data_IF_157134125037
#
_entry.id   IF_157134125037
#
_cell.length_a   1.000
_cell.length_b   1.000
_cell.length_c   1.000
_cell.angle_alpha   90.00
_cell.angle_beta   90.00
_cell.angle_gamma   90.00
#
_symmetry.space_group_name_H-M   'P 1'
#
loop_
_entity.id
_entity.type
_entity.pdbx_description
1 polymer ?
#
# COMPACT_ATOMS: atom_id res chain seq x y z
N UNK A 1 22.25 37.87 30.63
CA UNK A 1 22.26 37.12 32.42
C UNK A 1 22.51 36.02 32.32
N UNK A 2 23.20 35.03 32.49
CA UNK A 2 24.34 34.32 33.43
C UNK A 2 24.25 33.15 33.01
N UNK A 3 24.86 32.46 32.57
CA UNK A 3 26.57 32.06 32.64
C UNK A 3 25.97 30.64 33.42
N UNK A 4 26.59 29.31 32.58
CA UNK A 4 27.40 28.23 32.86
C UNK A 4 28.24 28.03 34.10
N UNK A 5 29.01 26.90 34.66
CA UNK A 5 30.28 26.25 33.81
C UNK A 5 30.12 24.91 33.93
N UNK A 6 31.15 24.30 32.72
CA UNK A 6 32.34 23.63 33.19
C UNK A 6 33.27 22.83 34.48
N UNK A 7 33.31 21.76 33.96
CA UNK A 7 35.07 21.07 34.02
C UNK A 7 34.33 19.50 33.98
N UNK A 8 35.32 19.12 32.68
CA UNK A 8 37.20 19.13 32.49
C UNK A 8 37.11 18.01 33.69
N UNK A 9 38.06 16.53 32.95
CA UNK A 9 39.23 15.95 32.91
C UNK A 9 39.29 14.49 33.84
N UNK A 10 39.51 13.53 33.68
CA UNK A 10 41.14 13.18 33.02
C UNK A 10 41.26 11.75 32.46
N UNK A 11 42.32 11.99 31.64
CA UNK A 11 43.13 11.16 31.14
C UNK A 11 43.68 9.55 32.08
N UNK A 12 43.93 8.54 31.45
CA UNK A 12 44.88 7.54 32.00
C UNK A 12 45.39 6.25 30.49
N UNK A 13 46.51 6.64 29.82
CA UNK A 13 46.83 5.51 29.30
C UNK A 13 47.61 4.46 29.76
N UNK A 14 47.65 3.67 28.98
CA UNK A 14 49.01 2.66 29.31
C UNK A 14 49.11 1.71 28.08
N UNK A 15 50.32 1.93 27.45
CA UNK A 15 50.79 0.50 26.92
C UNK A 15 52.37 0.30 27.27
N UNK A 16 53.12 -0.87 27.01
CA UNK A 16 52.97 -2.03 25.90
C UNK A 16 53.63 -3.46 26.73
N UNK A 17 53.74 -4.41 26.85
CA UNK A 17 54.31 -5.48 26.62
C UNK A 17 54.51 -6.07 25.60
N UNK A 18 55.82 -6.45 25.10
CA UNK A 18 56.20 -6.92 23.71
C UNK A 18 57.40 -8.57 24.35
N UNK A 19 56.96 -9.67 22.69
CA UNK A 19 57.54 -10.66 22.71
C UNK A 19 57.82 -11.90 22.72
N UNK A 20 57.74 -12.95 22.03
CA UNK A 20 58.63 -14.02 22.00
C UNK A 20 58.30 -14.96 20.74
N UNK A 21 59.18 -14.58 19.94
CA UNK A 21 59.91 -15.59 18.72
C UNK A 21 59.23 -17.03 18.59
N UNK A 22 59.26 -17.76 17.71
CA UNK A 22 59.39 -19.12 16.87
C UNK A 22 59.60 -20.55 17.64
N UNK A 23 58.41 -20.88 16.20
CA UNK A 23 59.27 -22.19 16.42
C UNK A 23 58.56 -22.82 14.93
N UNK A 24 59.35 -22.53 13.62
CA UNK A 24 58.97 -23.28 12.67
C UNK A 24 59.03 -25.01 12.57
N UNK A 25 58.49 -25.93 11.78
CA UNK A 25 58.60 -27.38 11.11
C UNK A 25 57.45 -28.12 10.61
N UNK A 26 57.51 -27.97 9.24
CA UNK A 26 57.06 -28.21 7.99
C UNK A 26 56.52 -29.85 7.75
N UNK A 27 55.98 -29.89 6.66
CA UNK A 27 55.38 -31.20 5.73
C UNK A 27 54.34 -31.92 6.28
N UNK A 28 53.21 -31.78 5.52
CA UNK A 28 52.90 -33.10 4.33
C UNK A 28 51.68 -32.58 3.72
N UNK A 29 51.60 -33.11 2.27
CA UNK A 29 50.95 -32.50 1.40
C UNK A 29 49.54 -32.95 1.51
N UNK A 30 48.46 -32.09 0.84
CA UNK A 30 47.16 -32.79 0.88
C UNK A 30 46.11 -32.04 0.52
N UNK A 31 46.90 -31.41 -1.04
CA UNK A 31 46.23 -30.23 -1.70
C UNK A 31 44.41 -31.16 -2.14
N UNK A 32 43.48 -31.33 -0.96
CA UNK A 32 42.14 -31.49 -1.61
C UNK A 32 41.47 -29.91 -2.17
N UNK A 33 41.85 -29.71 -3.24
CA UNK A 33 40.76 -28.67 -3.77
C UNK A 33 39.29 -28.83 -3.27
N UNK A 34 39.01 -28.60 -2.14
CA UNK A 34 37.53 -27.76 -1.99
C UNK A 34 36.72 -26.82 -3.17
N UNK A 35 36.44 -27.53 -3.94
CA UNK A 35 35.70 -26.92 -5.08
C UNK A 35 34.25 -26.23 -4.30
N UNK A 36 34.98 -24.81 -4.24
CA UNK A 36 33.72 -24.06 -3.30
C UNK A 36 33.07 -24.37 -4.62
N UNK A 37 31.70 -24.79 -4.08
CA UNK A 37 30.66 -24.54 -5.08
C UNK A 37 30.09 -23.46 -4.57
N UNK A 38 30.31 -22.07 -5.86
CA UNK A 38 29.79 -20.62 -5.75
C UNK A 38 28.31 -21.11 -5.77
N UNK A 39 27.54 -21.14 -4.71
CA UNK A 39 26.49 -21.02 -5.20
C UNK A 39 26.05 -20.47 -5.68
N UNK A 40 24.83 -20.38 -6.99
CA UNK A 40 24.67 -19.50 -8.03
C UNK A 40 23.95 -18.17 -7.18
N UNK A 41 24.60 -16.93 -7.83
CA UNK A 41 24.38 -15.86 -7.15
C UNK A 41 22.74 -15.34 -7.67
N UNK A 42 21.79 -15.00 -6.24
CA UNK A 42 20.05 -15.17 -6.78
C UNK A 42 20.26 -13.80 -7.55
N UNK A 43 18.98 -14.05 -8.57
CA UNK A 43 18.85 -13.87 -9.66
C UNK A 43 18.31 -12.35 -9.07
N UNK A 44 18.74 -11.26 -9.63
CA UNK A 44 18.36 -9.71 -9.19
C UNK A 44 17.16 -9.29 -10.15
N UNK A 45 15.89 -8.77 -9.44
CA UNK A 45 14.77 -7.75 -10.17
C UNK A 45 14.89 -6.19 -9.86
N UNK A 46 14.86 -5.61 -10.97
CA UNK A 46 15.04 -3.84 -11.26
C UNK A 46 13.47 -3.21 -10.91
N UNK A 47 13.31 -2.81 -9.93
CA UNK A 47 11.96 -2.57 -9.35
C UNK A 47 12.05 -0.78 -9.64
N UNK A 48 11.15 -0.98 -10.53
CA UNK A 48 10.97 0.69 -10.97
C UNK A 48 9.86 1.46 -10.54
N UNK A 49 9.93 1.63 -9.54
CA UNK A 49 8.70 2.45 -8.42
C UNK A 49 9.11 4.29 -7.85
N UNK A 50 8.33 4.88 -8.46
CA UNK A 50 8.42 6.32 -8.32
C UNK A 50 7.53 6.56 -7.12
N UNK A 51 7.21 5.65 -6.19
CA UNK A 51 6.29 5.84 -4.58
C UNK A 51 7.75 4.80 -3.62
N UNK A 52 8.55 5.48 -3.42
CA UNK A 52 9.70 4.84 -2.15
C UNK A 52 10.01 5.91 -1.39
N UNK A 53 10.38 5.44 -0.50
CA UNK A 53 10.88 6.27 0.91
C UNK A 53 11.54 7.38 0.51
N UNK A 54 11.93 8.66 0.89
CA UNK A 54 11.29 8.93 2.20
C UNK A 54 9.40 9.40 1.50
N UNK A 55 9.45 9.01 0.48
CA UNK A 55 7.18 9.39 0.29
C UNK A 55 6.82 9.30 0.94
N UNK A 56 5.84 9.54 1.46
CA UNK A 56 4.53 9.35 2.72
C UNK A 56 3.23 9.40 1.98
N UNK A 57 2.91 9.78 0.42
CA UNK A 57 1.42 10.08 -0.04
C UNK A 57 1.38 9.21 -0.67
N UNK A 58 1.29 7.93 -0.62
CA UNK A 58 1.02 7.00 -1.47
C UNK A 58 0.65 5.50 -0.95
N UNK A 59 -0.36 4.71 -0.82
CA UNK A 59 -0.50 3.12 -0.46
C UNK A 59 0.13 2.66 -1.33
N UNK A 60 1.02 3.00 -2.58
CA UNK A 60 2.12 2.25 -3.27
C UNK A 60 3.05 2.08 -2.74
N UNK A 61 3.57 3.40 -1.65
CA UNK A 61 4.53 2.95 -0.74
C UNK A 61 4.93 1.85 -0.22
N UNK A 62 3.94 1.24 -0.21
CA UNK A 62 3.94 -0.02 1.12
C UNK A 62 4.31 -1.08 0.49
N UNK A 63 3.60 -0.94 -1.03
CA UNK A 63 3.92 -2.25 -2.02
C UNK A 63 5.33 -2.73 -2.33
N UNK A 64 5.97 -1.36 -2.74
CA UNK A 64 7.04 -0.73 -3.71
C UNK A 64 8.26 -1.03 -2.00
N UNK A 65 7.82 -1.05 -1.11
CA UNK A 65 8.76 -1.22 0.36
C UNK A 65 8.91 -2.34 0.53
N UNK A 66 7.72 -3.27 0.83
CA UNK A 66 7.48 -4.92 1.42
C UNK A 66 7.81 -5.70 0.12
N UNK A 67 7.60 -4.95 -1.05
CA UNK A 67 8.13 -5.53 -2.17
C UNK A 67 9.95 -6.12 -2.07
N UNK A 68 10.79 -4.89 -2.07
CA UNK A 68 11.68 -5.11 -2.07
C UNK A 68 12.56 -5.27 -0.64
N UNK A 69 11.70 -5.61 0.53
CA UNK A 69 11.79 -6.25 1.58
C UNK A 69 11.75 -7.65 1.29
N UNK A 70 11.52 -7.85 1.28
CA UNK A 70 10.65 -9.54 1.47
C UNK A 70 11.05 -10.62 0.10
N UNK A 71 10.72 -10.00 -1.04
CA UNK A 71 11.63 -10.85 -1.87
C UNK A 71 13.10 -11.68 -2.13
N UNK A 72 13.59 -11.21 -0.91
CA UNK A 72 14.93 -12.03 -0.61
C UNK A 72 14.32 -12.87 0.28
N UNK A 73 13.56 -13.16 0.70
CA UNK A 73 13.00 -14.59 1.66
C UNK A 73 12.62 -15.46 0.64
N UNK A 74 12.62 -15.26 -0.75
CA UNK A 74 12.06 -16.23 -1.55
C UNK A 74 13.69 -16.30 -3.05
N UNK A 75 14.46 -16.03 -2.47
CA UNK A 75 15.60 -16.28 -3.68
C UNK A 75 15.66 -15.05 -4.50
N UNK A 76 15.60 -14.03 -4.76
CA UNK A 76 15.34 -12.96 -5.71
C UNK A 76 16.14 -11.29 -4.85
N UNK A 77 17.20 -11.19 -5.41
CA UNK A 77 17.80 -10.13 -4.85
C UNK A 77 17.24 -8.34 -5.60
N UNK A 78 16.43 -7.84 -5.01
CA UNK A 78 15.76 -6.50 -5.79
C UNK A 78 16.99 -4.94 -5.54
N UNK A 79 16.78 -4.64 -6.58
CA UNK A 79 17.55 -3.34 -6.84
C UNK A 79 16.36 -2.16 -7.01
N UNK A 80 16.57 -0.66 -6.79
CA UNK A 80 15.34 -0.02 -6.98
C UNK A 80 15.67 1.32 -7.33
N UNK A 81 15.25 1.26 -8.45
CA UNK A 81 15.03 2.69 -9.33
C UNK A 81 13.88 3.84 -8.40
N UNK A 82 14.28 4.69 -8.66
CA UNK A 82 12.82 5.64 -7.96
C UNK A 82 13.32 7.09 -8.66
N UNK A 83 12.50 7.62 -8.41
CA UNK A 83 12.06 9.33 -8.20
C UNK A 83 13.60 9.92 -7.21
N UNK A 84 14.41 10.89 -7.28
CA UNK A 84 14.95 12.13 -6.38
C UNK A 84 13.93 12.28 -5.27
N UNK A 85 13.88 12.52 -4.08
CA UNK A 85 13.17 12.95 -2.89
C UNK A 85 12.79 14.38 -3.33
N UNK A 86 13.48 15.39 -4.36
CA UNK A 86 13.03 16.74 -4.52
C UNK A 86 12.23 16.79 -5.36
N UNK A 87 11.13 15.59 -5.84
CA UNK A 87 9.93 15.69 -7.02
C UNK A 87 9.12 15.22 -6.07
N UNK A 88 9.40 14.28 -4.43
CA UNK A 88 8.55 14.39 -3.66
C UNK A 88 7.27 15.54 -3.22
N UNK A 89 5.93 15.49 -3.14
CA UNK A 89 5.23 16.53 -2.22
C UNK A 89 5.37 16.94 -0.71
N UNK A 90 5.52 15.63 -0.64
CA UNK A 90 5.55 15.46 0.81
C UNK A 90 6.83 14.35 1.17
N UNK A 91 7.20 14.30 2.22
CA UNK A 91 8.37 13.45 2.55
C UNK A 91 8.71 13.41 3.95
N UNK A 92 8.70 12.36 4.75
CA UNK A 92 9.75 12.53 5.76
C UNK A 92 10.76 11.83 5.83
N UNK A 93 11.87 11.89 6.69
CA UNK A 93 12.96 11.21 6.71
C UNK A 93 12.86 9.65 7.31
N UNK A 94 12.02 9.48 8.64
CA UNK A 94 11.93 8.55 9.11
C UNK A 94 11.49 6.99 7.85
N UNK A 95 10.81 7.67 7.46
CA UNK A 95 10.89 6.17 6.00
C UNK A 95 11.65 5.80 5.72
N UNK A 96 13.16 6.48 5.66
CA UNK A 96 14.10 6.00 5.36
C UNK A 96 14.59 4.35 5.82
N UNK A 97 14.17 4.07 7.57
CA UNK A 97 14.33 3.50 8.19
C UNK A 97 13.71 2.08 7.72
N UNK A 98 12.99 2.21 6.88
CA UNK A 98 12.02 1.10 6.39
C UNK A 98 12.81 0.46 5.01
N UNK A 99 13.80 0.96 4.67
CA UNK A 99 14.22 0.29 3.22
C UNK A 99 15.60 -0.42 3.67
N UNK A 100 15.44 -1.88 3.42
CA UNK A 100 16.76 -2.55 3.78
C UNK A 100 17.71 -2.04 3.66
N UNK A 101 18.88 -1.82 3.98
CA UNK A 101 20.31 -1.50 4.38
C UNK A 101 21.52 -1.88 2.94
N UNK A 102 20.75 -3.17 3.13
CA UNK A 102 21.63 -4.19 1.96
C UNK A 102 20.93 -3.70 0.31
N UNK A 103 19.14 -2.97 0.29
CA UNK A 103 18.66 -2.55 -1.03
C UNK A 103 19.62 -1.68 -1.73
N UNK A 104 20.20 -1.85 -2.68
CA UNK A 104 20.75 -0.78 -3.73
C UNK A 104 19.62 -0.03 -4.40
N UNK A 105 19.54 1.50 -4.28
CA UNK A 105 18.31 2.18 -3.93
C UNK A 105 19.14 3.30 -5.03
N UNK A 106 18.60 3.53 -6.16
CA UNK A 106 18.71 4.68 -7.34
C UNK A 106 17.63 5.36 -7.33
N UNK A 107 18.39 6.69 -7.09
CA UNK A 107 17.40 8.23 -6.72
C UNK A 107 17.29 8.83 -7.87
N UNK A 108 16.93 8.66 -9.46
CA UNK A 108 17.21 9.04 -10.25
C UNK A 108 16.39 10.91 -10.83
N UNK A 109 17.19 11.58 -11.22
CA UNK A 109 16.05 13.10 -11.46
C UNK A 109 15.14 12.80 -11.70
N UNK A 110 14.13 13.55 -11.04
CA UNK A 110 12.96 14.01 -11.03
C UNK A 110 12.43 15.36 -11.09
N UNK A 111 11.36 16.09 -11.06
CA UNK A 111 10.91 17.01 -11.49
C UNK A 111 9.03 16.86 -11.28
N UNK A 112 8.53 17.60 -10.40
CA UNK A 112 7.57 17.68 -10.08
C UNK A 112 6.87 18.80 -10.94
N UNK A 113 6.04 18.59 -12.28
CA UNK A 113 5.80 19.40 -12.93
C UNK A 113 5.43 20.92 -12.66
N UNK A 114 4.21 20.82 -11.84
CA UNK A 114 3.62 22.16 -10.88
C UNK A 114 4.76 23.44 -9.89
N UNK A 115 4.96 22.01 -9.42
CA UNK A 115 6.64 22.71 -8.33
C UNK A 115 7.66 23.30 -8.75
N UNK A 116 7.81 22.87 -9.83
CA UNK A 116 9.10 23.09 -10.57
C UNK A 116 9.41 23.53 -12.20
N UNK A 117 8.80 23.51 -12.64
CA UNK A 117 8.26 23.83 -14.10
C UNK A 117 6.84 24.79 -14.00
N UNK A 118 6.15 25.08 -13.24
CA UNK A 118 5.19 26.05 -13.03
C UNK A 118 5.36 27.47 -13.20
N UNK A 119 4.89 27.94 -13.80
CA UNK A 119 4.98 29.44 -13.11
C UNK A 119 3.88 30.26 -12.96
N UNK A 120 3.66 31.01 -11.80
CA UNK A 120 2.48 31.37 -11.19
C UNK A 120 1.73 30.54 -10.87
N UNK A 121 1.67 29.08 -10.64
CA UNK A 121 0.95 28.20 -10.86
C UNK A 121 0.36 27.22 -11.84
N UNK A 122 0.76 28.26 -13.08
CA UNK A 122 0.37 27.26 -14.38
C UNK A 122 1.47 26.47 -14.94
N UNK A 123 1.08 25.99 -16.05
CA UNK A 123 1.94 24.82 -16.56
C UNK A 123 1.36 24.66 -17.83
N UNK A 124 2.09 24.15 -18.63
CA UNK A 124 1.55 23.58 -20.47
C UNK A 124 0.95 22.38 -20.01
N UNK A 125 -0.02 21.85 -20.14
CA UNK A 125 -0.88 20.56 -19.95
C UNK A 125 -0.14 19.39 -20.24
N UNK A 126 0.39 19.42 -21.91
CA UNK A 126 1.24 18.59 -22.06
C UNK A 126 2.65 18.49 -21.10
N UNK A 127 3.15 18.88 -20.69
CA UNK A 127 4.14 18.55 -19.72
C UNK A 127 3.86 17.52 -18.24
N UNK A 128 2.71 17.53 -18.39
CA UNK A 128 2.17 16.71 -16.90
C UNK A 128 1.56 15.60 -17.74
N UNK A 129 1.61 14.92 -18.92
CA UNK A 129 1.21 13.90 -19.61
C UNK A 129 2.81 12.67 -19.44
N UNK A 130 2.05 11.34 -19.48
CA UNK A 130 1.00 10.60 -18.56
C UNK A 130 0.38 11.12 -17.24
N UNK A 131 1.68 11.62 -16.37
CA UNK A 131 1.51 12.09 -15.26
C UNK A 131 2.07 13.21 -14.91
N UNK A 132 2.13 13.97 -13.59
CA UNK A 132 3.39 15.34 -13.62
C UNK A 132 4.11 15.02 -13.34
N UNK A 133 5.25 13.62 -13.10
CA UNK A 133 6.67 13.34 -13.10
C UNK A 133 7.07 12.69 -14.51
N UNK A 134 6.76 13.43 -15.61
CA UNK A 134 7.77 12.19 -16.50
C UNK A 134 8.50 12.82 -16.77
N UNK A 135 9.02 14.00 -16.38
CA UNK A 135 10.66 14.49 -16.47
C UNK A 135 11.17 13.03 -15.53
N UNK A 136 10.82 12.39 -14.60
CA UNK A 136 11.31 11.45 -14.78
C UNK A 136 12.24 10.06 -15.26
N UNK A 137 11.32 10.23 -16.59
CA UNK A 137 12.02 9.30 -17.52
C UNK A 137 13.39 9.67 -18.10
N UNK A 138 13.57 11.16 -18.00
CA UNK A 138 14.86 11.53 -18.32
C UNK A 138 16.02 11.13 -17.71
N UNK A 139 16.08 11.25 -16.58
CA UNK A 139 16.81 10.74 -15.37
C UNK A 139 17.16 9.35 -14.76
N UNK A 140 15.34 8.31 -14.73
CA UNK A 140 15.59 7.59 -14.70
C UNK A 140 16.08 6.50 -16.19
N UNK A 141 15.77 6.41 -17.11
CA UNK A 141 16.31 5.51 -18.58
C UNK A 141 17.73 5.90 -18.23
N UNK A 142 18.98 6.61 -18.18
CA UNK A 142 19.95 6.66 -17.90
C UNK A 142 20.66 5.87 -16.80
N UNK A 143 20.09 5.97 -15.47
CA UNK A 143 20.30 5.08 -13.99
C UNK A 143 20.06 3.83 -14.12
N UNK A 144 18.63 3.59 -14.79
CA UNK A 144 18.49 2.07 -15.34
C UNK A 144 19.25 1.11 -16.18
N UNK A 145 19.78 1.96 -17.40
CA UNK A 145 21.17 1.32 -18.05
C UNK A 145 22.38 1.18 -16.98
N UNK A 146 22.27 1.84 -16.55
CA UNK A 146 23.68 1.99 -15.48
C UNK A 146 23.54 1.06 -14.53
N UNK A 147 22.09 0.95 -14.14
CA UNK A 147 21.99 -0.39 -13.25
C UNK A 147 22.16 -1.67 -13.53
N UNK A 148 21.45 -1.74 -14.83
CA UNK A 148 21.45 -3.19 -15.33
C UNK A 148 22.83 -3.52 -16.00
N UNK A 149 23.85 -2.57 -16.42
CA UNK A 149 24.87 -2.79 -16.68
C UNK A 149 25.92 -3.74 -15.50
N UNK A 150 25.85 -2.97 -14.57
CA UNK A 150 27.02 -3.03 -13.21
C UNK A 150 25.91 -4.49 -12.35
N UNK A 151 25.18 -4.47 -12.22
CA UNK A 151 23.84 -5.25 -11.66
C UNK A 151 23.69 -6.55 -12.10
N UNK A 152 23.23 -6.37 -13.64
CA UNK A 152 22.88 -7.37 -14.21
C UNK A 152 21.65 -8.21 -13.89
N UNK A 153 20.54 -7.28 -13.33
CA UNK A 153 19.19 -8.10 -13.52
C UNK A 153 18.73 -8.71 -14.31
N UNK A 154 17.58 -9.87 -14.08
CA UNK A 154 17.31 -10.60 -14.97
C UNK A 154 15.62 -10.45 -15.39
N UNK A 155 14.87 -9.50 -14.86
CA UNK A 155 13.82 -8.94 -14.81
C UNK A 155 13.23 -7.46 -14.24
N UNK A 156 13.01 -6.83 -15.12
CA UNK A 156 12.51 -5.57 -14.48
C UNK A 156 10.59 -5.43 -14.50
N UNK A 157 10.48 -4.94 -13.11
CA UNK A 157 9.17 -4.57 -12.91
C UNK A 157 9.19 -3.22 -12.49
N UNK A 158 7.73 -3.24 -12.93
CA UNK A 158 7.10 -1.26 -12.81
C UNK A 158 5.53 -1.52 -12.11
N UNK A 159 5.42 -0.51 -11.36
CA UNK A 159 4.14 -0.28 -10.52
C UNK A 159 3.45 1.31 -11.45
N UNK A 160 2.15 0.95 -11.48
CA UNK A 160 1.44 2.32 -11.74
C UNK A 160 0.78 2.16 -9.97
N UNK A 161 0.53 3.44 -9.60
CA UNK A 161 -0.45 4.52 -10.63
C UNK A 161 0.58 5.66 -10.96
N UNK A 162 1.78 5.62 -11.10
CA UNK A 162 2.83 6.59 -11.78
C UNK A 162 2.71 5.87 -13.17
N UNK A 163 2.30 6.48 -14.04
CA UNK A 163 2.39 5.82 -15.68
C UNK A 163 3.69 5.93 -16.45
N UNK A 164 4.31 7.10 -15.72
CA UNK A 164 5.68 7.41 -16.19
C UNK A 164 6.93 5.96 -15.79
N UNK A 165 6.16 5.39 -14.76
CA UNK A 165 7.21 3.88 -14.19
C UNK A 165 6.98 3.04 -15.09
N UNK A 166 5.80 2.54 -16.05
CA UNK A 166 5.84 2.13 -17.37
C UNK A 166 6.70 2.34 -18.38
N UNK A 167 6.63 3.77 -18.93
CA UNK A 167 7.24 4.18 -19.56
C UNK A 167 8.66 3.99 -19.39
N UNK A 168 8.88 3.95 -18.47
CA UNK A 168 10.50 3.91 -17.91
C UNK A 168 10.65 2.49 -18.24
N UNK A 169 10.27 1.54 -17.74
CA UNK A 169 10.68 0.18 -18.20
C UNK A 169 10.21 -0.14 -19.41
N UNK A 170 9.25 0.17 -20.10
CA UNK A 170 9.64 -0.14 -21.59
C UNK A 170 10.90 0.02 -22.40
N UNK A 171 11.46 1.52 -21.80
CA UNK A 171 12.15 2.12 -22.69
C UNK A 171 13.42 0.81 -22.45
N UNK A 172 13.52 0.77 -21.27
CA UNK A 172 14.66 -0.17 -20.43
C UNK A 172 14.71 -1.94 -21.27
N UNK A 173 13.43 -2.23 -21.50
CA UNK A 173 12.88 -3.19 -21.97
C UNK A 173 13.41 -2.95 -22.87
N UNK A 174 13.52 -2.31 -24.35
CA UNK A 174 13.50 -2.26 -25.69
C UNK A 174 14.86 -1.73 -25.89
N UNK A 175 15.61 -1.03 -25.04
CA UNK A 175 16.70 -0.84 -25.12
C UNK A 175 17.90 -2.38 -24.92
N UNK A 176 17.47 -2.70 -23.97
CA UNK A 176 18.02 -4.66 -22.96
C UNK A 176 17.91 -5.36 -23.29
N UNK A 177 16.21 -5.71 -23.90
CA UNK A 177 15.82 -7.65 -24.28
C UNK A 177 15.26 -7.75 -22.87
N UNK A 178 15.60 -7.04 -21.69
CA UNK A 178 15.25 -7.57 -20.67
C UNK A 178 13.67 -8.31 -19.91
N UNK A 179 13.25 -9.21 -20.12
CA UNK A 179 11.57 -9.10 -19.89
C UNK A 179 11.32 -8.42 -18.95
N UNK A 180 10.03 -7.77 -18.77
CA UNK A 180 9.63 -6.96 -17.66
C UNK A 180 7.98 -7.55 -17.81
N UNK A 181 7.75 -6.88 -16.38
CA UNK A 181 6.56 -7.48 -15.39
C UNK A 181 5.99 -6.21 -15.22
N UNK A 182 4.98 -5.89 -15.54
CA UNK A 182 3.98 -4.85 -15.45
C UNK A 182 3.18 -4.62 -14.37
N UNK A 183 2.78 -4.07 -12.96
CA UNK A 183 1.93 -4.60 -11.94
C UNK A 183 0.99 -2.70 -11.95
N UNK A 184 -0.11 -3.29 -12.64
CA UNK A 184 -1.05 -2.32 -13.13
C UNK A 184 -1.76 -1.73 -11.34
N UNK A 185 -2.14 -2.78 -10.37
CA UNK A 185 -2.55 -2.58 -9.27
C UNK A 185 -4.10 -1.62 -9.93
N UNK A 186 -4.41 -0.33 -10.11
CA UNK A 186 -5.28 -0.11 -10.54
C UNK A 186 -5.39 -0.02 -12.25
N UNK A 187 -6.79 0.15 -12.85
CA UNK A 187 -6.68 0.31 -14.20
C UNK A 187 -6.55 1.74 -14.47
N UNK A 188 -5.67 2.20 -15.33
CA UNK A 188 -5.07 3.38 -16.09
C UNK A 188 -6.25 4.03 -16.90
N UNK A 189 -7.62 4.09 -17.21
CA UNK A 189 -8.18 4.12 -17.87
C UNK A 189 -9.80 3.03 -16.82
N UNK A 190 -10.86 4.03 -16.85
CA UNK A 190 -11.63 3.07 -16.71
C UNK A 190 -13.21 4.23 -17.91
N UNK A 191 -14.19 3.07 -17.69
CA UNK A 191 -15.61 3.74 -18.78
C UNK A 191 -16.51 3.65 -17.35
N UNK A 192 -17.27 4.34 -16.83
CA UNK A 192 -18.26 3.91 -16.00
C UNK A 192 -19.40 3.42 -17.54
N UNK A 193 -19.67 2.03 -16.86
CA UNK A 193 -21.03 1.57 -17.66
C UNK A 193 -22.77 2.12 -18.11
N UNK A 194 -22.64 2.80 -16.43
CA UNK A 194 -24.03 2.91 -16.84
C UNK A 194 -24.26 4.67 -16.90
N UNK A 195 -23.11 5.54 -16.98
CA UNK A 195 -22.85 6.53 -17.33
C UNK A 195 -22.53 6.95 -18.70
N UNK A 196 -21.34 6.25 -19.10
CA UNK A 196 -20.51 6.67 -19.94
C UNK A 196 -19.23 7.42 -19.60
N UNK A 197 -19.08 8.19 -18.35
CA UNK A 197 -17.97 8.60 -17.86
C UNK A 197 -17.08 7.94 -17.97
N UNK A 198 -15.64 8.88 -18.76
CA UNK A 198 -14.39 8.41 -18.62
C UNK A 198 -13.44 8.86 -17.52
N UNK A 199 -12.98 7.55 -17.16
CA UNK A 199 -11.85 8.27 -16.20
C UNK A 199 -10.55 7.98 -16.48
N UNK A 200 -9.59 9.12 -16.59
CA UNK A 200 -9.37 10.02 -16.15
C UNK A 200 -10.59 10.92 -17.34
N UNK A 201 -10.76 12.06 -16.46
CA UNK A 201 -12.38 12.88 -17.23
C UNK A 201 -11.53 14.00 -18.23
N UNK A 202 -10.51 14.00 -18.19
CA UNK A 202 -9.77 14.66 -19.08
C UNK A 202 -9.39 14.09 -20.42
N UNK A 203 -10.03 14.41 -21.74
CA UNK A 203 -10.26 13.51 -22.83
C UNK A 203 -8.49 13.34 -23.12
N UNK A 204 -7.42 14.13 -22.85
CA UNK A 204 -6.40 14.32 -23.56
C UNK A 204 -5.58 13.23 -22.80
N UNK A 205 -5.68 13.18 -21.57
CA UNK A 205 -4.84 12.54 -19.93
C UNK A 205 -5.42 11.30 -20.08
N UNK A 206 -6.74 11.21 -21.03
CA UNK A 206 -7.17 9.68 -20.86
C UNK A 206 -6.36 8.90 -22.28
N UNK A 207 -6.86 9.72 -23.38
CA UNK A 207 -6.28 9.30 -24.80
C UNK A 207 -4.28 8.70 -24.31
N UNK A 208 -3.72 9.64 -23.94
CA UNK A 208 -2.03 9.15 -23.25
C UNK A 208 -2.31 8.53 -22.39
N UNK A 209 -2.92 8.25 -21.70
CA UNK A 209 -3.03 6.99 -20.94
C UNK A 209 -3.47 5.79 -21.46
N UNK A 210 -4.39 5.63 -22.20
CA UNK A 210 -4.86 4.56 -23.00
C UNK A 210 -3.36 4.38 -24.06
N UNK A 211 -2.78 4.78 -24.12
CA UNK A 211 -1.43 4.57 -25.29
C UNK A 211 -0.46 3.80 -24.43
N UNK A 212 -0.34 4.44 -23.57
CA UNK A 212 0.42 3.94 -21.92
C UNK A 212 0.26 2.40 -21.89
N UNK A 213 -1.02 2.38 -21.72
CA UNK A 213 -1.78 1.34 -21.06
C UNK A 213 -1.65 0.03 -22.11
N UNK A 214 -2.00 0.51 -23.75
CA UNK A 214 -1.75 -0.22 -24.53
C UNK A 214 -0.30 -1.28 -24.99
N UNK A 215 0.59 0.39 -24.64
CA UNK A 215 2.21 0.19 -25.07
C UNK A 215 2.71 -1.23 -24.17
N UNK A 216 2.50 -0.78 -22.59
CA UNK A 216 2.50 -2.00 -21.77
C UNK A 216 2.13 -3.16 -22.17
N UNK A 217 0.89 -3.11 -22.31
CA UNK A 217 0.14 -4.67 -22.14
C UNK A 217 0.69 -5.44 -23.22
N UNK A 218 1.49 -4.84 -24.59
CA UNK A 218 1.50 -5.68 -25.75
C UNK A 218 2.67 -5.84 -25.61
N UNK A 219 3.90 -5.16 -24.80
CA UNK A 219 5.27 -5.34 -25.08
C UNK A 219 5.63 -6.18 -23.29
N UNK A 220 4.78 -5.86 -22.07
CA UNK A 220 5.26 -6.65 -21.44
C UNK A 220 4.99 -8.06 -21.06
N UNK A 221 6.15 -9.00 -20.20
CA UNK A 221 6.17 -10.47 -20.38
C UNK A 221 5.00 -11.02 -19.23
N UNK A 222 4.74 -10.08 -18.51
CA UNK A 222 3.02 -10.53 -17.87
C UNK A 222 2.81 -9.31 -17.36
N UNK A 223 1.20 -9.16 -17.27
CA UNK A 223 0.81 -8.39 -16.52
C UNK A 223 0.32 -8.33 -14.93
N UNK A 224 0.57 -7.99 -13.66
CA UNK A 224 -0.43 -8.46 -12.51
C UNK A 224 -0.93 -6.83 -12.22
N UNK A 225 -2.23 -7.33 -11.57
CA UNK A 225 -3.41 -7.03 -11.39
C UNK A 225 -3.81 -7.21 -9.84
N UNK A 226 -4.38 -6.89 -9.17
CA UNK A 226 -4.43 -6.41 -7.85
C UNK A 226 -5.95 -7.08 -7.06
N UNK A 227 -6.58 -6.84 -8.26
CA UNK A 227 -8.35 -7.58 -8.19
C UNK A 227 -8.70 -8.25 -8.85
N UNK A 228 -9.52 -9.38 -8.72
CA UNK A 228 -10.52 -10.09 -10.14
C UNK A 228 -11.09 -9.13 -10.74
N UNK A 229 -11.86 -8.46 -10.46
CA UNK A 229 -12.94 -7.57 -11.37
C UNK A 229 -11.61 -6.71 -12.13
N UNK A 230 -10.16 -6.15 -11.67
CA UNK A 230 -9.51 -5.14 -12.48
C UNK A 230 -8.78 -6.24 -13.30
N UNK A 231 -8.43 -7.86 -13.47
CA UNK A 231 -8.31 -8.56 -13.86
C UNK A 231 -8.86 -9.02 -14.65
N UNK A 232 -10.32 -8.99 -14.52
CA UNK A 232 -11.09 -9.52 -15.75
C UNK A 232 -11.46 -8.40 -16.52
N UNK A 233 -11.85 -6.64 -16.11
CA UNK A 233 -11.90 -5.83 -16.69
C UNK A 233 -10.66 -6.03 -17.94
N UNK A 234 -9.33 -5.78 -17.93
CA UNK A 234 -8.27 -6.06 -18.63
C UNK A 234 -8.37 -7.24 -19.77
N UNK A 235 -9.12 -8.46 -19.51
CA UNK A 235 -9.10 -9.84 -19.97
C UNK A 235 -9.89 -9.53 -21.03
N UNK A 236 -10.98 -8.55 -20.94
CA UNK A 236 -11.77 -8.26 -21.48
C UNK A 236 -11.59 -7.57 -22.40
N UNK A 237 -10.73 -6.65 -22.29
CA UNK A 237 -10.45 -5.39 -23.00
C UNK A 237 -9.10 -6.02 -23.84
N UNK A 238 -8.03 -6.86 -23.65
CA UNK A 238 -6.95 -7.24 -24.79
C UNK A 238 -7.07 -8.90 -24.26
N UNK A 239 -8.18 -9.43 -25.09
CA UNK A 239 -7.93 -10.68 -24.91
C UNK A 239 -7.41 -11.62 -25.30
N UNK A 240 -6.61 -11.50 -26.31
CA UNK A 240 -4.85 -11.68 -27.12
C UNK A 240 -4.25 -12.00 -25.77
N UNK A 241 -4.14 -11.35 -24.47
CA UNK A 241 -3.17 -11.19 -23.94
C UNK A 241 -3.20 -11.76 -22.60
N UNK A 242 -4.81 -12.37 -22.48
CA UNK A 242 -5.29 -12.80 -21.39
C UNK A 242 -4.72 -13.92 -20.28
N UNK A 243 -4.01 -14.77 -21.20
CA UNK A 243 -3.32 -15.60 -20.88
C UNK A 243 -1.67 -15.40 -19.95
N UNK A 244 -1.33 -14.12 -20.44
CA UNK A 244 0.20 -13.08 -19.49
C UNK A 244 -0.25 -12.07 -18.35
N UNK A 245 -1.86 -12.30 -17.76
CA UNK A 245 -2.32 -11.37 -16.77
C UNK A 245 -2.13 -12.63 -15.56
N UNK A 246 -1.56 -11.71 -14.63
CA UNK A 246 -1.78 -12.75 -13.17
C UNK A 246 -2.68 -11.72 -12.20
N UNK A 247 -2.87 -12.77 -11.40
CA UNK A 247 -3.41 -11.86 -10.10
C UNK A 247 -2.89 -12.05 -8.99
N UNK A 248 -1.78 -11.11 -8.60
CA UNK A 248 -1.01 -10.61 -7.06
C UNK A 248 -1.71 -9.59 -6.05
N UNK A 249 -2.56 -9.53 -5.20
CA UNK A 249 -3.39 -8.54 -4.40
C UNK A 249 -2.60 -8.14 -3.86
N UNK A 250 -2.92 -6.80 -3.08
CA UNK A 250 -2.68 -5.90 -2.09
C UNK A 250 -2.93 -6.77 -0.91
N UNK A 251 -2.00 -6.59 0.30
CA UNK A 251 -2.11 -6.81 1.46
C UNK A 251 -1.85 -6.15 2.80
N UNK A 252 -1.45 -6.19 3.95
CA UNK A 252 -1.03 -5.57 5.11
C UNK A 252 0.62 -5.95 5.48
N UNK A 253 0.93 -4.74 6.00
CA UNK A 253 2.72 -4.88 6.67
C UNK A 253 2.92 -5.80 8.05
N UNK A 254 3.32 -6.87 8.27
CA UNK A 254 2.91 -7.00 9.79
C UNK A 254 4.21 -6.60 10.66
N UNK A 255 5.29 -6.24 9.79
CA UNK A 255 6.45 -5.68 10.60
C UNK A 255 5.92 -4.34 11.01
N UNK A 256 4.64 -3.54 10.09
CA UNK A 256 4.45 -2.55 11.10
C UNK A 256 3.35 -2.91 12.13
N UNK A 257 2.66 -4.19 11.96
CA UNK A 257 1.85 -4.29 13.45
C UNK A 257 2.61 -4.79 13.91
N UNK A 258 3.75 -5.74 13.98
CA UNK A 258 4.42 -6.28 15.11
C UNK A 258 5.15 -4.77 16.18
N UNK A 259 5.81 -3.80 15.00
CA UNK A 259 6.11 -2.47 15.48
C UNK A 259 4.72 -1.42 16.31
N UNK A 260 3.87 -1.65 16.12
CA UNK A 260 2.86 -0.81 16.58
C UNK A 260 2.33 -1.15 18.25
N UNK A 261 1.96 -0.39 19.30
CA UNK A 261 1.84 -0.45 20.24
C UNK A 261 0.96 -0.91 20.67
N UNK A 262 1.26 -2.14 21.54
CA UNK A 262 -0.09 -3.25 21.96
C UNK A 262 -1.18 -2.60 22.57
N UNK A 263 -2.46 -3.22 22.42
CA UNK A 263 -3.35 -2.83 22.66
C UNK A 263 -3.72 -2.81 24.66
N UNK A 264 -4.29 -1.38 24.81
CA UNK A 264 -4.14 -0.93 26.41
C UNK A 264 -5.02 -1.55 27.41
N UNK A 265 -6.31 -2.44 26.12
CA UNK A 265 -7.47 -2.37 26.88
C UNK A 265 -7.80 -4.17 26.19
N UNK A 266 -7.45 -5.00 26.77
CA UNK A 266 -8.03 -6.52 26.66
C UNK A 266 -8.68 -6.93 27.66
N UNK A 267 -8.81 -6.15 28.57
CA UNK A 267 -10.18 -6.53 29.67
C UNK A 267 -11.81 -6.79 29.34
N UNK A 268 -12.46 -7.32 30.19
CA UNK A 268 -13.93 -6.98 29.98
C UNK A 268 -14.61 -6.25 29.63
N UNK A 269 -15.45 -5.90 28.28
CA UNK A 269 -16.00 -4.78 28.23
C UNK A 269 -17.53 -4.14 28.77
N UNK A 270 -17.13 -4.98 30.19
CA UNK A 270 -18.48 -4.94 30.86
C UNK A 270 -19.09 -2.92 31.40
N UNK A 271 -19.98 -2.60 30.96
CA UNK A 271 -20.15 -1.19 31.56
C UNK A 271 -19.79 0.21 30.52
N UNK A 272 -19.08 -0.29 29.42
CA UNK A 272 -18.72 1.17 28.50
C UNK A 272 -19.36 1.11 26.89
N UNK A 273 -19.43 2.12 26.67
CA UNK A 273 -19.82 2.08 25.35
C UNK A 273 -19.24 1.65 24.36
N UNK A 274 -19.26 0.90 23.25
CA UNK A 274 -18.41 0.12 22.42
C UNK A 274 -17.72 0.90 21.13
N UNK A 275 -16.67 0.82 20.80
CA UNK A 275 -15.57 2.08 20.07
C UNK A 275 -15.62 1.43 18.72
N UNK A 276 -16.54 1.62 17.82
CA UNK A 276 -16.15 1.48 16.53
C UNK A 276 -14.76 3.04 15.75
N UNK A 277 -14.18 2.34 14.55
CA UNK A 277 -12.91 3.22 13.85
C UNK A 277 -13.47 2.97 12.77
N UNK A 278 -13.44 3.63 12.00
CA UNK A 278 -13.07 4.08 10.65
C UNK A 278 -11.40 5.04 10.33
N UNK A 279 -10.89 4.33 9.55
CA UNK A 279 -9.38 5.19 9.44
C UNK A 279 -9.36 5.30 7.92
N UNK A 280 -9.22 6.36 7.47
CA UNK A 280 -8.72 7.20 6.07
C UNK A 280 -9.75 8.00 5.51
N UNK A 281 -9.95 8.12 4.90
CA UNK A 281 -10.36 9.53 3.62
C UNK A 281 -12.05 8.87 3.28
N UNK A 282 -12.91 9.43 4.15
CA UNK A 282 -14.16 9.93 3.34
C UNK A 282 -14.31 10.73 2.26
N UNK A 283 -15.14 10.15 1.03
CA UNK A 283 -15.12 11.23 -0.27
C UNK A 283 -16.49 11.20 -0.41
N UNK A 284 -17.46 12.72 -0.16
CA UNK A 284 -18.39 13.11 -0.03
C UNK A 284 -19.12 12.74 -1.69
N UNK A 285 -20.44 12.09 -1.63
CA UNK A 285 -20.67 11.47 -3.11
C UNK A 285 -20.69 9.73 -2.34
N UNK A 286 -21.02 8.88 -3.64
CA UNK A 286 -21.64 8.15 -3.56
C UNK A 286 -20.59 7.19 -3.62
N UNK A 287 -19.10 7.35 -3.32
CA UNK A 287 -18.38 6.09 -3.17
C UNK A 287 -18.37 5.97 -1.67
N UNK A 288 -17.82 7.09 -0.81
CA UNK A 288 -17.36 6.50 0.43
C UNK A 288 -17.44 7.96 1.65
N UNK A 289 -19.41 8.25 1.35
CA UNK A 289 -19.82 8.79 2.19
C UNK A 289 -20.46 8.07 3.37
N UNK A 290 -20.16 8.83 4.52
CA UNK A 290 -21.06 8.11 5.40
C UNK A 290 -22.66 8.79 5.66
N UNK A 291 -23.24 9.46 5.21
CA UNK A 291 -24.39 10.28 5.38
C UNK A 291 -25.25 9.05 5.82
N UNK A 292 -25.62 8.29 5.05
CA UNK A 292 -26.43 7.26 5.19
C UNK A 292 -26.32 6.22 6.63
N UNK A 293 -24.71 6.39 6.82
CA UNK A 293 -24.70 6.18 8.49
C UNK A 293 -25.29 6.63 9.26
N UNK A 294 -25.14 8.36 9.42
CA UNK A 294 -25.21 9.12 10.14
C UNK A 294 -27.03 9.38 10.48
N UNK A 295 -27.36 8.83 9.07
CA UNK A 295 -29.41 9.07 9.04
C UNK A 295 -30.04 7.54 9.97
N UNK A 296 -29.02 6.71 10.15
CA UNK A 296 -29.24 5.33 10.45
C UNK A 296 -29.14 5.55 12.54
N UNK A 297 -27.83 6.32 12.33
CA UNK A 297 -27.69 6.90 13.70
C UNK A 297 -28.59 7.87 14.16
N UNK A 298 -29.04 8.58 13.48
CA UNK A 298 -30.27 9.81 13.94
C UNK A 298 -31.28 8.54 14.04
N UNK A 299 -32.07 8.10 13.66
CA UNK A 299 -32.98 6.76 13.46
C UNK A 299 -32.75 6.22 14.50
N UNK A 300 -31.54 5.19 15.11
CA UNK A 300 -31.54 4.24 16.13
C UNK A 300 -31.54 5.21 17.75
N UNK A 301 -31.40 6.42 17.36
CA UNK A 301 -30.70 7.08 18.66
C UNK A 301 -32.46 7.49 18.93
N UNK A 302 -33.54 8.19 18.24
CA UNK A 302 -34.40 8.42 18.67
C UNK A 302 -35.62 7.64 18.60
N UNK A 303 -35.30 5.91 18.27
CA UNK A 303 -36.20 5.40 18.70
C UNK A 303 -35.54 4.60 20.27
N UNK A 304 -34.16 5.19 20.79
CA UNK A 304 -33.43 5.16 22.26
C UNK A 304 -32.66 3.75 22.24
N UNK A 305 -32.42 3.14 21.09
CA UNK A 305 -31.76 1.94 20.66
C UNK A 305 -30.29 2.17 20.99
N UNK A 306 -29.94 2.88 20.93
CA UNK A 306 -28.65 3.39 21.08
C UNK A 306 -28.04 4.90 21.65
N UNK A 307 -27.23 5.21 22.30
CA UNK A 307 -26.89 6.68 23.32
C UNK A 307 -25.09 6.44 23.26
N UNK A 308 -25.22 7.79 23.60
CA UNK A 308 -23.18 8.25 23.85
C UNK A 308 -22.55 6.96 24.55
N UNK A 309 -23.58 6.80 26.00
CA UNK A 309 -23.30 5.46 26.83
C UNK A 309 -23.17 4.01 25.84
N UNK A 310 -23.75 3.75 24.67
CA UNK A 310 -24.18 2.68 24.28
C UNK A 310 -23.01 1.73 23.61
N UNK A 311 -22.22 3.45 22.88
CA UNK A 311 -22.42 3.35 20.93
C UNK A 311 -21.10 4.62 21.04
N UNK A 312 -19.75 4.68 20.62
CA UNK A 312 -18.97 5.73 19.91
C UNK A 312 -18.36 4.99 18.71
N UNK A 313 -18.19 6.12 17.61
CA UNK A 313 -17.64 5.84 16.53
C UNK A 313 -16.89 7.21 16.41
N UNK A 314 -15.60 7.00 15.88
CA UNK A 314 -14.80 7.44 15.53
C UNK A 314 -14.28 7.76 14.15
N UNK A 315 -14.68 8.61 13.10
CA UNK A 315 -14.26 9.20 11.78
C UNK A 315 -12.75 9.22 11.58
N UNK A 316 -11.50 8.51 11.81
CA UNK A 316 -10.29 9.39 11.76
C UNK A 316 -9.93 9.41 10.25
N UNK A 317 -9.12 10.84 10.02
CA UNK A 317 -8.48 11.40 8.71
C UNK A 317 -9.76 11.70 7.46
N UNK A 318 -10.93 12.11 8.03
CA UNK A 318 -11.89 11.94 7.08
C UNK A 318 -11.43 12.41 5.90
N UNK A 319 -10.06 13.81 5.92
CA UNK A 319 -9.71 14.88 4.81
C UNK A 319 -10.82 15.56 4.17
N UNK A 320 -12.18 15.56 4.91
CA UNK A 320 -13.68 16.21 4.70
C UNK A 320 -13.96 16.94 5.84
N UNK A 321 -13.49 17.35 6.75
CA UNK A 321 -13.95 17.04 8.63
C UNK A 321 -15.41 18.00 8.78
N UNK A 322 -14.88 19.46 7.87
CA UNK A 322 -15.81 20.68 7.78
C UNK A 322 -17.30 19.70 7.22
N UNK A 323 -16.91 19.29 6.36
CA UNK A 323 -18.29 18.88 5.86
C UNK A 323 -18.89 17.87 6.34
N UNK A 324 -18.15 17.08 6.88
CA UNK A 324 -18.70 15.74 8.37
C UNK A 324 -19.36 16.56 9.42
N UNK A 325 -18.78 17.29 9.84
CA UNK A 325 -18.66 18.51 11.40
C UNK A 325 -20.44 18.68 10.98
N UNK A 326 -20.55 18.84 10.35
CA UNK A 326 -21.89 20.08 9.45
C UNK A 326 -22.79 18.69 9.52
N UNK A 327 -22.79 17.54 9.24
CA UNK A 327 -23.84 17.00 8.75
C UNK A 327 -23.76 15.89 10.11
N UNK A 328 -22.50 15.67 11.16
CA UNK A 328 -23.14 15.38 12.02
C UNK A 328 -24.32 16.35 13.12
N UNK A 329 -23.65 17.58 12.96
CA UNK A 329 -24.78 18.02 13.58
C UNK A 329 -26.27 17.95 13.07
N UNK A 330 -26.01 18.26 11.75
CA UNK A 330 -27.71 18.13 11.41
C UNK A 330 -28.22 17.30 11.31
N UNK A 331 -28.03 15.28 11.72
CA UNK A 331 -28.06 14.33 12.28
C UNK A 331 -28.27 13.77 13.49
N UNK A 332 -27.79 15.10 14.33
CA UNK A 332 -28.32 15.30 15.86
C UNK A 332 -26.69 14.11 16.86
N UNK A 333 -25.85 13.62 16.44
CA UNK A 333 -25.22 12.53 17.10
C UNK A 333 -23.93 13.17 16.84
N UNK A 334 -23.16 13.94 17.39
CA UNK A 334 -22.35 14.72 17.89
C UNK A 334 -21.90 13.90 19.29
N UNK A 335 -23.05 13.76 19.89
CA UNK A 335 -22.35 12.69 21.36
C UNK A 335 -21.90 11.36 20.94
N UNK A 336 -22.53 10.84 19.59
CA UNK A 336 -21.84 9.50 19.07
C UNK A 336 -20.91 9.74 18.69
N UNK A 337 -20.45 10.41 17.64
CA UNK A 337 -20.22 10.47 16.43
C UNK A 337 -18.91 11.62 16.53
N UNK A 338 -17.27 11.34 16.71
CA UNK A 338 -16.10 12.47 16.48
C UNK A 338 -15.38 12.18 15.11
N UNK A 339 -14.91 13.43 15.06
CA UNK A 339 -13.83 13.48 14.02
C UNK A 339 -12.61 13.89 14.58
N UNK A 340 -11.69 12.96 14.18
CA UNK A 340 -10.49 12.36 15.22
C UNK A 340 -9.51 12.76 13.70
N UNK A 341 -8.55 13.58 13.75
CA UNK A 341 -6.82 13.78 13.02
C UNK A 341 -6.63 12.85 12.42
N UNK A 342 -5.37 12.58 12.00
CA UNK A 342 -4.50 11.81 11.11
C UNK A 342 -3.53 11.56 12.53
N UNK A 343 -3.43 10.29 12.43
CA UNK A 343 -2.15 9.80 13.21
C UNK A 343 -1.21 9.31 12.54
N UNK A 344 0.24 9.00 13.34
CA UNK A 344 1.72 8.16 12.70
C UNK A 344 0.81 6.63 12.50
N UNK A 345 1.67 6.47 11.30
CA UNK A 345 0.96 4.85 10.69
C UNK A 345 0.80 4.11 12.06
N UNK A 346 1.72 3.62 12.91
CA UNK A 346 1.62 2.68 13.51
C UNK A 346 0.88 2.90 14.65
N UNK A 347 0.48 4.21 15.22
CA UNK A 347 -0.32 4.68 16.35
C UNK A 347 -1.83 4.58 16.04
N UNK A 348 -2.44 4.43 14.05
CA UNK A 348 -3.42 4.18 13.57
C UNK A 348 -3.47 2.70 13.56
N UNK A 349 -2.54 1.71 13.29
CA UNK A 349 -2.83 0.34 13.72
C UNK A 349 -3.14 0.62 15.08
N UNK A 350 -2.43 0.64 15.98
CA UNK A 350 -2.98 0.26 17.67
C UNK A 350 -4.50 0.32 17.62
N UNK A 351 -4.96 1.65 17.09
CA UNK A 351 -6.13 2.08 17.39
C UNK A 351 -7.05 1.19 16.71
N UNK A 352 -6.70 0.52 15.37
CA UNK A 352 -7.62 -0.14 14.87
C UNK A 352 -7.87 -1.51 15.66
N UNK A 353 -6.22 -2.38 16.67
CA UNK A 353 -6.39 -3.02 17.19
C UNK A 353 -7.01 -2.76 18.53
N UNK A 354 -7.04 -1.92 19.05
CA UNK A 354 -7.60 -1.56 20.45
C UNK A 354 -9.66 -1.02 20.30
N UNK A 355 -9.98 -1.11 19.16
CA UNK A 355 -11.47 -0.87 18.36
C UNK A 355 -11.89 -2.30 18.94
N UNK A 356 -13.33 -1.77 18.84
CA UNK A 356 -14.28 -3.20 19.42
C UNK A 356 -15.13 -3.69 18.13
N UNK A 357 -15.14 -2.74 16.64
CA UNK A 357 -14.97 -3.46 15.57
C UNK A 357 -14.56 -1.79 15.02
N UNK A 358 -14.44 -2.31 13.23
CA UNK A 358 -14.02 -1.19 12.36
C UNK A 358 -15.13 -1.30 10.82
N UNK A 359 -14.86 -0.02 10.59
CA UNK A 359 -16.27 0.28 10.14
C UNK A 359 -15.37 0.57 8.29
N UNK A 360 -16.25 -0.07 7.50
CA UNK A 360 -15.23 0.00 6.15
C UNK A 360 -16.75 0.73 5.33
N UNK A 361 -16.04 1.82 4.16
CA UNK A 361 -16.62 2.32 3.04
C UNK A 361 -16.39 2.31 1.74
N UNK A 362 -17.39 1.54 1.32
CA UNK A 362 -17.08 1.78 -0.45
C UNK A 362 -18.48 1.69 -1.28
N UNK A 363 -18.32 2.50 -1.91
CA UNK A 363 -19.43 2.81 -2.84
C UNK A 363 -19.50 1.74 -4.02
N UNK A 364 -20.98 1.28 -4.94
CA UNK A 364 -20.79 0.98 -6.16
C UNK A 364 -19.96 1.22 -7.31
N UNK A 365 -19.20 2.64 -7.31
CA UNK A 365 -18.79 3.18 -8.52
C UNK A 365 -17.04 2.43 -8.40
N UNK A 366 -16.36 2.09 -6.84
CA UNK A 366 -15.39 1.46 -6.85
C UNK A 366 -15.52 -0.29 -6.66
N UNK A 367 -16.70 -0.68 -7.29
CA UNK A 367 -16.90 -2.78 -7.32
C UNK A 367 -15.40 -3.23 -7.66
N UNK A 368 -14.86 -2.88 -8.35
CA UNK A 368 -13.99 -4.00 -9.28
C UNK A 368 -12.36 -3.54 -8.72
N UNK A 369 -12.46 -2.81 -7.48
CA UNK A 369 -11.46 -2.30 -6.30
C UNK A 369 -11.67 -2.95 -4.71
N UNK A 370 -10.58 -3.41 -4.18
CA UNK A 370 -10.49 -3.45 -2.88
C UNK A 370 -9.78 -2.37 -2.13
N UNK A 371 -10.30 -1.67 -1.00
CA UNK A 371 -9.29 -0.76 -0.29
C UNK A 371 -8.39 -1.47 0.42
N UNK A 372 -7.17 -0.94 0.68
CA UNK A 372 -5.83 -1.58 1.24
C UNK A 372 -6.26 -1.49 2.91
N UNK A 373 -6.87 -0.68 3.45
CA UNK A 373 -7.54 -0.80 4.81
C UNK A 373 -7.94 -2.01 4.85
N UNK A 374 -8.62 -2.40 4.13
CA UNK A 374 -9.08 -3.73 4.28
C UNK A 374 -8.23 -4.89 4.95
N UNK A 375 -7.62 -5.04 4.62
CA UNK A 375 -6.32 -6.03 4.83
C UNK A 375 -5.35 -5.76 5.77
N UNK A 376 -5.54 -4.54 6.29
CA UNK A 376 -5.49 -4.01 7.56
C UNK A 376 -6.33 -4.36 8.70
N UNK A 377 -7.61 -4.17 8.38
CA UNK A 377 -8.83 -4.75 9.26
C UNK A 377 -8.90 -6.01 9.53
N UNK A 378 -8.04 -6.70 8.42
CA UNK A 378 -8.35 -8.54 8.62
C UNK A 378 -7.47 -8.75 9.48
N UNK A 379 -6.36 -7.88 9.67
CA UNK A 379 -5.27 -8.30 10.31
C UNK A 379 -5.10 -7.97 11.48
N UNK A 380 -5.93 -6.80 11.66
CA UNK A 380 -6.04 -6.41 13.36
C UNK A 380 -7.16 -7.23 14.32
N UNK A 381 -7.96 -8.12 13.44
CA UNK A 381 -8.36 -9.02 14.30
C UNK A 381 -9.67 -8.40 15.06
N UNK A 382 -10.77 -7.62 14.41
CA UNK A 382 -11.67 -7.05 14.89
C UNK A 382 -12.53 -7.48 13.75
N UNK A 383 -13.59 -7.26 14.47
CA UNK A 383 -15.06 -7.38 13.62
C UNK A 383 -15.47 -6.21 12.63
N UNK A 384 -15.79 -6.62 11.84
CA UNK A 384 -16.04 -5.42 10.30
C UNK A 384 -17.36 -5.41 9.98
N UNK A 385 -17.91 -4.08 10.33
CA UNK A 385 -19.41 -3.67 9.34
C UNK A 385 -18.76 -2.78 7.95
N UNK A 386 -19.00 -3.65 7.03
CA UNK A 386 -18.78 -3.06 5.80
C UNK A 386 -20.20 -2.51 5.28
N UNK A 387 -20.10 -1.39 4.81
CA UNK A 387 -21.19 -0.61 4.10
C UNK A 387 -20.30 -0.53 2.56
N UNK A 388 -21.07 -1.47 1.95
CA UNK A 388 -20.06 -1.47 0.46
C UNK A 388 -21.37 -2.33 -0.34
N UNK A 389 -21.38 -1.93 -1.82
CA UNK A 389 -21.87 -2.83 -2.76
C UNK A 389 -21.91 -4.68 -2.42
N UNK A 390 -22.78 -5.31 -2.23
CA UNK A 390 -22.67 -6.47 -2.18
C UNK A 390 -22.25 -7.36 -3.55
N UNK A 391 -22.53 -6.71 -4.52
CA UNK A 391 -21.76 -7.29 -5.73
C UNK A 391 -19.87 -7.00 -6.27
N UNK A 392 -19.45 -6.17 -5.00
CA UNK A 392 -18.34 -5.66 -5.37
C UNK A 392 -16.78 -6.48 -4.97
N UNK A 393 -15.80 -6.24 -5.53
CA UNK A 393 -15.06 -7.54 -4.65
C UNK A 393 -14.37 -7.02 -3.20
N UNK A 394 -14.70 -6.30 -2.57
CA UNK A 394 -14.56 -5.99 -1.53
C UNK A 394 -15.86 -6.62 -0.54
N UNK A 395 -16.89 -7.04 -0.94
CA UNK A 395 -18.09 -7.96 -0.17
C UNK A 395 -17.46 -9.49 -0.73
N UNK A 396 -17.19 -9.91 -2.06
CA UNK A 396 -16.26 -10.88 -2.41
C UNK A 396 -15.00 -11.83 -1.01
N UNK A 397 -14.22 -10.57 -0.87
CA UNK A 397 -12.62 -10.75 -0.10
C UNK A 397 -13.59 -11.19 1.54
N UNK A 398 -14.91 -10.35 2.18
CA UNK A 398 -15.39 -10.65 3.13
C UNK A 398 -15.58 -11.78 3.22
N UNK A 399 -16.91 -12.20 2.30
CA UNK A 399 -17.57 -13.10 1.90
C UNK A 399 -17.09 -14.36 2.10
N UNK A 400 -15.22 -14.62 1.64
CA UNK A 400 -14.63 -15.45 1.20
C UNK A 400 -13.77 -15.80 2.98
N UNK A 401 -13.64 -14.88 3.44
CA UNK A 401 -13.55 -14.73 4.95
C UNK A 401 -14.00 -15.11 5.80
N UNK A 402 -15.56 -15.43 5.14
CA UNK A 402 -16.52 -15.52 6.42
C UNK A 402 -16.73 -14.61 7.39
N UNK A 403 -16.43 -13.07 6.68
CA UNK A 403 -16.38 -12.00 7.86
C UNK A 403 -17.66 -11.01 7.25
N UNK A 404 -18.10 -10.36 8.07
CA UNK A 404 -18.36 -9.19 8.31
C UNK A 404 -20.09 -8.88 8.66
N UNK A 405 -20.61 -7.98 9.03
CA UNK A 405 -21.92 -7.53 8.15
C UNK A 405 -21.69 -6.48 7.33
N UNK A 406 -22.21 -7.04 6.10
CA UNK A 406 -22.21 -6.57 4.68
C UNK A 406 -23.78 -5.99 4.76
N UNK A 407 -24.06 -4.49 4.67
CA UNK A 407 -24.61 -3.95 4.29
C UNK A 407 -24.79 -2.68 3.52
N UNK A 408 -25.82 -2.27 1.92
CA UNK A 408 -25.62 -1.18 1.29
C UNK A 408 -25.27 0.24 2.34
N UNK A 409 -24.11 0.47 1.68
CA UNK A 409 -23.81 2.21 1.82
C UNK A 409 -24.77 3.26 2.22
N UNK A 410 -25.60 2.90 0.91
CA UNK A 410 -26.46 4.35 0.25
C UNK A 410 -27.86 3.77 1.08
N UNK A 411 -28.19 2.56 1.86
CA UNK A 411 -29.50 2.37 2.73
C UNK A 411 -29.65 2.67 4.20
N UNK A 412 -29.87 3.53 4.48
CA UNK A 412 -29.53 4.09 5.84
C UNK A 412 -30.80 3.04 6.89
N UNK A 413 -32.33 2.72 6.16
CA UNK A 413 -32.64 1.34 6.88
C UNK A 413 -32.22 -0.04 7.41
N UNK A 414 -31.35 -0.32 5.73
CA UNK A 414 -30.70 -1.85 6.07
C UNK A 414 -29.61 -1.57 7.23
N UNK A 415 -28.72 -0.27 7.21
CA UNK A 415 -27.62 0.03 7.89
C UNK A 415 -27.86 0.29 9.30
N UNK A 416 -28.89 0.62 10.18
CA UNK A 416 -29.68 1.15 10.86
C UNK A 416 -29.98 -0.49 11.25
N UNK A 417 -30.55 -1.70 10.90
CA UNK A 417 -30.99 -3.03 11.13
C UNK A 417 -29.81 -3.87 11.50
N UNK A 418 -28.33 -3.82 10.20
CA UNK A 418 -27.48 -4.26 10.66
C UNK A 418 -26.57 -3.92 11.61
N UNK A 419 -26.67 -2.36 11.40
CA UNK A 419 -25.87 -2.01 12.90
C UNK A 419 -26.41 -2.81 14.19
N UNK A 420 -27.41 -2.87 14.74
CA UNK A 420 -28.17 -3.29 15.78
C UNK A 420 -27.48 -4.84 16.05
N UNK A 421 -27.31 -5.78 14.81
CA UNK A 421 -27.22 -6.67 14.87
C UNK A 421 -25.62 -7.21 15.59
N UNK A 422 -24.48 -6.24 14.40
CA UNK A 422 -23.52 -6.14 14.66
C UNK A 422 -23.30 -5.68 16.03
N UNK A 423 -23.83 -4.60 16.68
CA UNK A 423 -23.32 -4.41 18.11
C UNK A 423 -23.83 -4.77 18.69
N UNK A 424 -24.47 -6.33 18.79
CA UNK A 424 -25.26 -7.26 19.62
C UNK A 424 -24.08 -8.35 19.73
N UNK A 425 -23.96 -8.99 18.31
CA UNK A 425 -22.40 -10.25 17.87
C UNK A 425 -21.33 -9.55 18.83
N UNK A 426 -21.30 -8.26 18.73
CA UNK A 426 -20.07 -7.53 19.69
C UNK A 426 -20.05 -8.00 20.74
N UNK A 427 -21.12 -7.48 21.49
CA UNK A 427 -21.67 -7.87 23.16
C UNK A 427 -20.98 -9.26 23.42
N UNK A 428 -22.24 -10.13 22.51
CA UNK A 428 -21.89 -11.66 22.87
C UNK A 428 -20.76 -11.87 23.06
N UNK A 429 -19.89 -11.45 21.66
CA UNK A 429 -18.51 -12.18 21.88
C UNK A 429 -18.05 -12.90 20.61
N UNK A 430 -19.41 -13.31 20.11
CA UNK A 430 -19.80 -13.94 18.81
C UNK A 430 -19.37 -13.54 17.49
N UNK A 431 -19.12 -12.19 16.96
CA UNK A 431 -19.03 -11.64 16.04
C UNK A 431 -17.63 -12.14 15.23
N UNK A 432 -17.84 -12.47 13.91
CA UNK A 432 -16.67 -13.14 13.39
C UNK A 432 -16.00 -12.54 12.94
N UNK A 433 -14.09 -13.05 13.28
CA UNK A 433 -13.22 -12.11 12.75
C UNK A 433 -12.46 -13.24 12.05
N UNK A 434 -11.19 -12.37 11.06
CA UNK A 434 -10.61 -13.43 10.32
C UNK A 434 -9.53 -14.93 11.06
N UNK A 435 -9.87 -15.66 10.38
CA UNK A 435 -8.81 -16.87 10.76
C UNK A 435 -7.43 -16.30 10.60
N UNK A 436 -6.30 -17.22 11.18
CA UNK A 436 -4.71 -16.95 10.54
C UNK A 436 -4.16 -17.52 9.31
N UNK A 437 -5.43 -18.11 8.47
CA UNK A 437 -4.76 -18.94 7.46
C UNK A 437 -5.80 -17.32 6.38
N UNK A 438 -6.89 -17.20 6.84
CA UNK A 438 -7.02 -15.84 5.71
C UNK A 438 -6.19 -14.85 6.09
N UNK A 439 -5.60 -14.14 7.34
CA UNK A 439 -4.55 -12.96 7.69
C UNK A 439 -3.54 -13.48 6.87
N UNK A 440 -2.71 -14.35 6.95
CA UNK A 440 -1.37 -15.21 6.21
C UNK A 440 -1.38 -15.16 4.69
N UNK A 441 -2.53 -15.22 4.16
CA UNK A 441 -2.84 -15.26 2.88
C UNK A 441 -2.70 -13.79 2.62
N UNK A 442 -3.05 -12.57 3.33
CA UNK A 442 -3.09 -11.39 2.95
C UNK A 442 -2.07 -10.59 3.19
N UNK A 443 -0.93 -10.86 3.64
CA UNK A 443 0.31 -10.46 4.15
C UNK A 443 1.00 -10.13 2.97
N UNK A 444 1.91 -9.28 2.79
CA UNK A 444 2.95 -8.80 1.96
C UNK A 444 3.94 -9.33 1.67
N UNK A 445 4.14 -10.13 2.46
CA UNK A 445 4.88 -11.52 2.52
C UNK A 445 4.78 -12.77 1.79
N UNK A 446 3.24 -12.65 1.60
CA UNK A 446 2.53 -14.05 1.04
C UNK A 446 2.82 -13.76 -0.48
N UNK A 447 2.82 -12.11 -0.46
CA UNK A 447 1.85 -11.55 -1.88
C UNK A 447 3.64 -11.19 -2.78
N UNK A 448 4.71 -10.70 -2.33
CA UNK A 448 6.09 -11.27 -2.25
C UNK A 448 6.68 -12.72 -2.85
N UNK A 449 5.98 -13.64 -1.95
CA UNK A 449 6.18 -14.58 -2.71
C UNK A 449 5.54 -15.22 -4.15
N UNK A 450 4.24 -14.90 -4.04
CA UNK A 450 3.37 -14.21 -5.37
C UNK A 450 4.02 -14.15 -6.59
N UNK A 451 4.49 -12.85 -6.05
CA UNK A 451 5.37 -12.49 -7.20
C UNK A 451 6.73 -12.87 -7.64
N UNK A 452 7.76 -13.45 -6.85
CA UNK A 452 8.41 -14.28 -7.03
C UNK A 452 8.32 -15.11 -7.87
N UNK A 453 7.19 -16.15 -7.85
CA UNK A 453 6.67 -16.99 -9.03
C UNK A 453 6.10 -16.04 -10.26
N UNK A 454 6.11 -15.55 -10.27
CA UNK A 454 5.55 -14.44 -11.41
C UNK A 454 6.83 -14.15 -12.07
N UNK A 455 8.09 -13.96 -11.34
CA UNK A 455 9.90 -13.65 -11.35
C UNK A 455 10.22 -14.61 -12.26
N UNK A 456 10.17 -15.99 -11.02
CA UNK A 456 10.39 -16.99 -12.19
C UNK A 456 10.03 -17.57 -13.10
N UNK A 457 8.35 -17.65 -13.55
CA UNK A 457 8.33 -18.00 -14.56
C UNK A 457 8.24 -16.90 -15.97
N UNK A 458 8.80 -15.70 -15.58
CA UNK A 458 9.75 -14.86 -16.93
C UNK A 458 10.72 -14.62 -16.99
N UNK A 459 11.92 -15.28 -15.95
CA UNK A 459 13.24 -15.83 -15.69
C UNK A 459 13.30 -16.51 -16.82
N UNK A 460 12.73 -17.98 -17.06
CA UNK A 460 12.77 -19.17 -17.24
C UNK A 460 12.25 -19.32 -18.88
N UNK A 461 11.85 -18.49 -19.61
CA UNK A 461 11.36 -18.21 -20.74
C UNK A 461 12.55 -17.33 -21.54
N UNK A 462 13.46 -17.23 -21.14
CA UNK A 462 14.91 -16.95 -21.89
C UNK A 462 15.22 -18.11 -22.51
#
# INVERSE_FOLDING_TARGET
MSQAPHQDLLLAESRPGTLSMAEENPLLSGAEAHAHETKPESPRALLVAYHYPPCITSSGLHRSVCLSRDLRDFGWCPLVLTANPRAYRERRDDQLARVPKDVVVDRAFALDTLRHLGFRGRYLGWMALPDPWVTWLIGAVPAGLRLIREWRPTVIWSTYPIATAHLIAYALHRLTGLPWVADFRDPMIETDPDSGQKYPSDARLYSVRRMVEEATIQQCQRCVFVTPGALQIYRERYPQRAGDMRLVGNGFDEESFAAAPLPKNTGPRDGRPLELVHSGTLYPGPDRDANSLLAALRQLRHEGKISAETLRIRLRATGYDEYYRERIAQHGVADIVTLEPTLPYQAALAEMMEADGLLLFQGSTSNPAVPAKLYEYLRARRPIFALVDDRGETAAVLREARLGTIVPLNSSEQIATGLLQYLEEIRKGVAPIASEAEINRHSRKHKASEMSLVFDEVARSK
#
